data_IF_563172643839
#
_entry.id   IF_563172643839
#
_cell.length_a   1.000
_cell.length_b   1.000
_cell.length_c   1.000
_cell.angle_alpha   90.00
_cell.angle_beta   90.00
_cell.angle_gamma   90.00
#
_symmetry.space_group_name_H-M   'P 1'
#
loop_
_entity.id
_entity.type
_entity.pdbx_description
1 polymer ?
#
# COMPACT_ATOMS: atom_id res chain seq x y z
N UNK A 1 -15.61 6.60 1.00
CA UNK A 1 -14.30 6.99 0.76
C UNK A 1 -13.25 7.24 1.91
N UNK A 2 -12.50 6.51 2.95
CA UNK A 2 -11.70 7.48 3.89
C UNK A 2 -10.48 8.14 2.72
N UNK A 3 -10.33 9.59 3.14
CA UNK A 3 -8.78 9.74 1.91
C UNK A 3 -7.94 9.51 3.20
N UNK A 4 -6.90 9.12 3.74
CA UNK A 4 -5.43 9.53 4.33
C UNK A 4 -4.38 10.21 3.17
N UNK A 5 -3.97 11.39 4.07
CA UNK A 5 -2.65 12.00 3.61
C UNK A 5 -1.93 12.10 4.27
N UNK A 6 -0.62 10.97 3.53
CA UNK A 6 0.48 10.76 4.43
C UNK A 6 1.96 10.94 3.39
N UNK A 7 2.72 11.40 4.59
CA UNK A 7 4.30 11.36 3.77
C UNK A 7 5.04 10.50 4.09
N UNK A 8 5.58 10.20 2.98
CA UNK A 8 6.33 8.84 3.00
C UNK A 8 7.45 9.14 2.18
N UNK A 9 8.95 8.22 2.75
CA UNK A 9 10.33 8.87 1.56
C UNK A 9 10.10 9.03 -0.08
N UNK A 10 10.61 9.93 -0.57
CA UNK A 10 10.26 9.85 -2.17
C UNK A 10 10.29 8.51 -2.63
N UNK A 11 12.19 8.10 -1.98
CA UNK A 11 12.42 6.69 -2.86
C UNK A 11 11.66 5.49 -2.53
N UNK A 12 10.81 5.41 -1.34
CA UNK A 12 9.94 4.08 -1.15
C UNK A 12 8.93 4.30 -2.22
N UNK A 13 8.06 5.69 -2.56
CA UNK A 13 7.04 5.66 -3.01
C UNK A 13 7.32 5.41 -4.36
N UNK A 14 8.73 5.82 -4.96
CA UNK A 14 9.35 5.62 -6.49
C UNK A 14 9.16 4.14 -6.25
N UNK A 15 9.86 3.43 -5.77
CA UNK A 15 9.93 1.43 -5.47
C UNK A 15 8.40 1.06 -5.64
N UNK A 16 7.97 1.77 -4.53
CA UNK A 16 6.07 1.48 -5.09
C UNK A 16 5.57 1.80 -5.84
N UNK A 17 5.58 2.41 -6.78
CA UNK A 17 5.21 3.04 -7.89
C UNK A 17 5.47 1.86 -8.89
N UNK A 18 6.89 1.87 -9.12
CA UNK A 18 7.38 1.14 -9.99
C UNK A 18 6.86 -0.64 -9.78
N UNK A 19 6.61 -0.74 -8.66
CA UNK A 19 6.23 -1.84 -8.34
C UNK A 19 4.81 -2.41 -8.73
N UNK A 20 4.15 -1.48 -8.28
CA UNK A 20 2.62 -1.31 -8.74
C UNK A 20 2.39 -1.56 -10.32
N UNK A 21 3.34 -0.99 -10.67
CA UNK A 21 2.51 -0.90 -12.21
C UNK A 21 3.24 -1.86 -13.26
N UNK A 22 4.64 -2.89 -12.52
CA UNK A 22 4.70 -3.84 -13.03
C UNK A 22 3.69 -4.74 -12.86
N UNK A 23 3.16 -5.06 -11.79
CA UNK A 23 1.77 -5.70 -11.41
C UNK A 23 0.57 -5.32 -12.02
N UNK A 24 -0.29 -4.01 -11.80
CA UNK A 24 -1.40 -4.07 -12.14
C UNK A 24 -1.16 -3.43 -13.59
N UNK A 25 -0.53 -3.31 -14.27
CA UNK A 25 0.11 -2.28 -15.46
C UNK A 25 0.03 -0.70 -15.50
N UNK A 26 -0.56 -0.27 -16.21
CA UNK A 26 -0.63 1.30 -16.20
C UNK A 26 -2.11 1.03 -16.78
N UNK A 27 -3.08 1.31 -15.18
CA UNK A 27 -4.46 1.02 -14.97
C UNK A 27 -4.75 2.10 -14.31
N UNK A 28 -5.95 2.97 -14.73
CA UNK A 28 -6.56 3.87 -13.46
C UNK A 28 -6.84 3.51 -12.21
N UNK A 29 -6.95 3.50 -11.21
CA UNK A 29 -6.48 3.28 -10.31
C UNK A 29 -5.80 2.36 -9.62
N UNK A 30 -4.95 1.80 -10.36
CA UNK A 30 -4.00 0.78 -9.42
C UNK A 30 -3.09 0.65 -8.26
N UNK A 31 -3.10 2.15 -8.16
CA UNK A 31 -2.04 2.57 -7.00
C UNK A 31 -3.17 2.92 -5.69
N UNK A 32 -4.44 2.64 -5.76
CA UNK A 32 -5.52 2.68 -4.98
C UNK A 32 -5.43 1.31 -4.31
N UNK A 33 -5.44 0.28 -5.35
CA UNK A 33 -5.71 -0.74 -4.91
C UNK A 33 -4.56 -1.36 -4.42
N UNK A 34 -3.66 -1.50 -4.65
CA UNK A 34 -2.08 -1.40 -4.11
C UNK A 34 -1.94 -1.18 -2.89
N UNK A 35 -2.08 -0.01 -2.40
CA UNK A 35 -1.93 0.75 -0.97
C UNK A 35 -3.48 -0.14 -0.03
N UNK A 36 -4.42 -0.29 -0.94
CA UNK A 36 -5.33 -0.91 0.23
C UNK A 36 -4.97 -2.80 0.14
N UNK A 37 -4.73 -3.00 -0.89
CA UNK A 37 -3.77 -4.23 -0.09
C UNK A 37 -2.75 -4.32 0.96
N UNK A 38 -1.73 -3.27 0.69
CA UNK A 38 -0.73 -3.46 1.18
C UNK A 38 -0.92 -2.91 2.53
N UNK A 39 -2.43 -1.98 3.33
CA UNK A 39 -2.97 -2.32 4.69
C UNK A 39 -3.69 -3.39 5.06
N UNK A 40 -4.28 -3.94 4.22
CA UNK A 40 -5.05 -5.37 4.50
C UNK A 40 -3.96 -5.83 4.81
N UNK A 41 -2.82 -6.39 4.01
CA UNK A 41 -1.73 -7.62 4.79
C UNK A 41 -0.97 -6.93 5.82
N UNK A 42 -0.46 -5.45 6.16
CA UNK A 42 -0.24 -4.66 7.59
C UNK A 42 -1.66 -5.23 8.78
N UNK A 43 -2.66 -5.08 8.21
CA UNK A 43 -3.52 -5.29 9.24
C UNK A 43 -3.19 -6.48 10.00
N UNK A 44 -3.33 -7.76 8.79
CA UNK A 44 -3.38 -8.97 8.84
C UNK A 44 -1.93 -9.61 9.44
N UNK A 45 -1.01 -8.88 8.92
CA UNK A 45 0.49 -9.46 9.84
C UNK A 45 0.53 -8.57 11.36
N UNK A 46 -0.10 -7.40 11.90
CA UNK A 46 -0.19 -7.15 13.16
C UNK A 46 -1.29 -7.87 13.68
N UNK A 47 -2.15 -8.16 13.84
CA UNK A 47 -3.35 -9.57 13.89
C UNK A 47 -2.58 -10.52 14.30
N UNK A 48 -2.30 -11.34 13.59
CA UNK A 48 -1.16 -12.44 13.05
C UNK A 48 -0.31 -12.74 14.45
N UNK A 49 0.63 -11.21 14.33
CA UNK A 49 2.14 -11.22 15.53
C UNK A 49 1.01 -10.89 17.02
N UNK A 50 -0.21 -10.91 17.04
CA UNK A 50 -0.45 -10.86 18.39
C UNK A 50 0.01 -9.84 19.78
N UNK A 51 1.03 -8.73 18.30
CA UNK A 51 1.23 -7.45 19.02
C UNK A 51 -0.58 -6.60 19.18
N UNK A 52 -0.91 -6.63 20.48
CA UNK A 52 -1.81 -6.13 20.90
C UNK A 52 -1.36 -5.18 21.20
N UNK A 53 -1.31 -3.77 20.76
CA UNK A 53 -1.59 -2.26 21.92
C UNK A 53 -2.68 -1.76 22.03
#
# INVERSE_FOLDING_TARGET
MGKMTIVIDDELEKEFRKAVAKRYGVRKGALGIAISEAIKMWIKKVKETGEEW
#
